data_IF_765899573346
#
_entry.id   IF_765899573346
#
_cell.length_a   1.000
_cell.length_b   1.000
_cell.length_c   1.000
_cell.angle_alpha   90.00
_cell.angle_beta   90.00
_cell.angle_gamma   90.00
#
_symmetry.space_group_name_H-M   'P 1'
#
loop_
_entity.id
_entity.type
_entity.pdbx_description
1 polymer ?
#
# COMPACT_ATOMS: atom_id res chain seq x y z
N UNK A 1 5.09 13.91 3.59
CA UNK A 1 5.83 14.65 2.75
C UNK A 1 5.67 16.25 3.87
N UNK A 2 4.83 16.84 3.05
CA UNK A 2 4.52 18.14 4.06
C UNK A 2 4.08 17.89 5.56
N UNK A 3 3.20 17.27 6.14
CA UNK A 3 3.14 17.00 7.40
C UNK A 3 4.53 16.42 8.59
N UNK A 4 5.61 16.19 8.11
CA UNK A 4 6.89 15.59 8.25
C UNK A 4 7.86 16.81 7.71
N UNK A 5 7.48 18.43 7.20
CA UNK A 5 8.47 19.59 6.82
C UNK A 5 9.65 18.94 5.92
N UNK A 6 9.14 18.03 5.14
CA UNK A 6 9.73 17.32 3.83
C UNK A 6 9.26 17.64 2.73
N UNK A 7 10.19 18.43 1.70
CA UNK A 7 9.42 18.20 0.26
C UNK A 7 9.45 16.97 -0.59
N UNK A 8 8.87 16.72 -1.04
CA UNK A 8 8.33 15.43 -1.83
C UNK A 8 9.80 14.98 -2.68
N UNK A 9 10.78 15.57 -3.32
CA UNK A 9 12.02 15.14 -3.58
C UNK A 9 12.79 14.14 -2.61
N UNK A 10 12.98 15.19 -1.38
CA UNK A 10 13.81 14.58 -0.40
C UNK A 10 13.06 13.69 0.18
N UNK A 11 11.81 13.23 0.79
CA UNK A 11 10.92 12.45 0.72
C UNK A 11 11.48 10.95 0.06
N UNK A 12 11.01 11.30 -1.10
CA UNK A 12 11.08 9.90 -2.42
C UNK A 12 13.05 9.34 -2.53
N UNK A 13 13.60 10.28 -1.97
CA UNK A 13 15.51 9.64 -1.91
C UNK A 13 15.38 8.89 -0.75
N UNK A 14 14.45 9.10 0.32
CA UNK A 14 14.63 8.43 1.39
C UNK A 14 13.41 7.13 1.33
N UNK A 15 12.77 7.06 0.68
CA UNK A 15 11.66 6.04 0.11
C UNK A 15 12.75 5.13 -0.52
N UNK A 16 13.25 5.35 -2.17
CA UNK A 16 14.23 4.59 -2.34
C UNK A 16 15.21 4.44 -1.70
N UNK A 17 16.01 4.62 -1.26
CA UNK A 17 16.80 4.78 0.07
C UNK A 17 16.36 3.21 0.88
N UNK A 18 15.41 3.42 1.73
CA UNK A 18 15.14 2.36 2.84
C UNK A 18 13.64 0.80 2.37
N UNK A 19 13.69 1.27 1.32
CA UNK A 19 12.59 0.21 0.67
C UNK A 19 13.79 -1.16 1.00
N UNK A 20 14.57 -1.07 -0.05
CA UNK A 20 15.79 -2.43 -0.15
C UNK A 20 16.31 -3.45 1.02
N UNK A 21 16.41 -2.12 2.00
CA UNK A 21 16.63 -2.53 3.09
C UNK A 21 15.77 -2.78 4.28
N UNK A 22 14.39 -2.20 4.60
CA UNK A 22 13.44 -2.99 4.80
C UNK A 22 12.88 -4.37 4.17
N UNK A 23 13.27 -4.55 2.83
CA UNK A 23 12.40 -5.64 2.24
C UNK A 23 13.72 -6.72 2.72
N UNK A 24 14.57 -6.47 2.54
CA UNK A 24 15.89 -7.45 3.37
C UNK A 24 15.72 -8.20 4.43
N UNK A 25 15.24 -6.73 5.41
CA UNK A 25 15.01 -7.69 7.12
C UNK A 25 13.26 -7.94 6.85
N UNK A 26 12.41 -7.93 6.32
CA UNK A 26 11.03 -8.17 6.26
C UNK A 26 11.42 -10.08 6.01
N UNK A 27 12.62 -9.59 4.53
CA UNK A 27 12.58 -11.26 4.02
C UNK A 27 12.93 -12.45 5.22
N UNK A 28 14.09 -11.96 5.50
CA UNK A 28 14.88 -12.63 6.77
C UNK A 28 14.07 -13.12 7.73
N UNK A 29 13.35 -12.30 8.50
CA UNK A 29 12.19 -12.15 9.21
C UNK A 29 10.82 -13.58 8.94
N UNK A 30 10.55 -13.25 7.49
CA UNK A 30 9.30 -14.24 7.05
C UNK A 30 8.47 -13.22 7.37
N UNK A 31 8.55 -12.10 7.44
CA UNK A 31 7.29 -10.78 7.58
C UNK A 31 7.33 -10.45 6.21
N UNK A 32 7.49 -10.66 5.35
CA UNK A 32 6.84 -10.26 4.22
C UNK A 32 5.85 -10.02 3.58
N UNK A 33 5.15 -8.49 3.81
CA UNK A 33 3.36 -8.68 3.05
C UNK A 33 3.46 -9.75 1.95
N UNK A 34 2.04 -10.04 2.24
CA UNK A 34 1.28 -10.85 0.70
C UNK A 34 0.53 -9.50 -0.10
N UNK A 35 0.76 -9.25 -1.50
CA UNK A 35 0.49 -8.94 -2.38
C UNK A 35 -0.78 -8.89 -2.63
N UNK A 36 -1.66 -10.12 -2.29
CA UNK A 36 -3.06 -10.94 -2.23
C UNK A 36 -3.58 -10.75 -1.48
N UNK A 37 -4.59 -9.96 -1.98
CA UNK A 37 -5.83 -9.76 -0.84
C UNK A 37 -6.42 -11.47 -0.10
N UNK A 38 -6.55 -12.19 -1.33
CA UNK A 38 -6.78 -13.61 -0.70
C UNK A 38 -6.04 -14.23 0.36
N UNK A 39 -4.56 -13.65 0.58
CA UNK A 39 -3.45 -14.92 1.23
C UNK A 39 -4.04 -14.18 2.63
N UNK A 40 -4.13 -12.64 2.92
CA UNK A 40 -4.27 -12.27 4.20
C UNK A 40 -4.72 -12.78 5.07
N UNK A 41 -5.99 -13.58 4.76
CA UNK A 41 -6.59 -14.61 6.31
C UNK A 41 -5.88 -15.26 6.43
N UNK A 42 -4.43 -16.08 5.83
CA UNK A 42 -3.76 -17.26 6.20
C UNK A 42 -2.54 -16.15 6.88
N UNK A 43 -2.25 -15.25 6.40
CA UNK A 43 -1.10 -14.68 7.20
C UNK A 43 -1.39 -14.44 8.37
N UNK A 44 -2.31 -13.38 8.60
CA UNK A 44 -3.44 -12.99 9.66
C UNK A 44 -3.34 -14.06 11.37
N UNK A 45 -3.41 -15.42 10.78
CA UNK A 45 -3.86 -16.28 11.68
C UNK A 45 -2.82 -16.79 12.79
N UNK A 46 -1.53 -16.63 12.23
CA UNK A 46 -0.54 -16.69 13.85
C UNK A 46 -0.63 -15.50 14.51
N UNK A 47 -1.70 -14.47 14.47
CA UNK A 47 -1.46 -13.08 15.17
C UNK A 47 -2.95 -13.30 16.11
N UNK A 48 -2.72 -13.15 17.74
CA UNK A 48 -3.77 -12.97 18.29
C UNK A 48 -4.22 -11.46 18.46
N UNK A 49 -3.96 -10.60 18.22
CA UNK A 49 -4.53 -9.20 17.99
C UNK A 49 -4.44 -9.18 16.70
N UNK A 50 -5.16 -8.57 15.67
CA UNK A 50 -4.99 -7.97 14.23
C UNK A 50 -5.78 -6.67 14.14
N UNK A 51 -5.14 -5.94 13.45
CA UNK A 51 -5.87 -4.19 13.63
C UNK A 51 -5.71 -4.09 12.18
N UNK A 52 -6.64 -3.92 11.34
CA UNK A 52 -7.26 -3.49 10.08
C UNK A 52 -6.97 -2.00 9.77
N UNK A 53 -6.17 -1.20 9.39
CA UNK A 53 -5.64 0.11 9.35
C UNK A 53 -6.39 0.68 7.92
N UNK A 54 -6.60 0.00 7.20
CA UNK A 54 -7.59 0.30 5.84
C UNK A 54 -8.02 -0.92 5.06
N UNK A 55 -8.49 -0.64 4.25
CA UNK A 55 -9.13 -1.89 2.69
C UNK A 55 -9.05 -0.65 1.74
N UNK A 56 -8.82 -1.24 0.78
CA UNK A 56 -8.86 -0.84 -0.85
C UNK A 56 -10.05 -0.04 -0.77
N UNK A 57 -10.64 1.14 -1.06
CA UNK A 57 -11.78 1.96 -1.89
C UNK A 57 -12.31 1.55 -3.04
N UNK A 58 -12.95 1.00 -3.44
CA UNK A 58 -13.91 0.93 -4.10
C UNK A 58 -13.82 2.11 -5.49
N UNK A 59 -12.70 0.66 -6.93
CA UNK A 59 -12.30 2.97 -7.59
C UNK A 59 -13.97 2.54 -7.88
N UNK A 60 -14.47 4.05 -7.90
CA UNK A 60 -15.61 4.72 -8.28
C UNK A 60 -15.24 5.27 -10.02
N UNK A 61 -15.06 4.20 -10.84
CA UNK A 61 -14.95 4.01 -12.44
C UNK A 61 -16.43 4.93 -12.79
N UNK A 62 -16.25 6.41 -13.55
CA UNK A 62 -17.14 7.15 -14.17
C UNK A 62 -18.00 5.86 -14.88
N UNK A 63 -19.59 5.81 -14.49
CA UNK A 63 -19.96 4.50 -15.66
C UNK A 63 -20.50 5.58 -16.89
N UNK A 64 -19.33 5.09 -18.01
CA UNK A 64 -19.49 6.03 -19.19
C UNK A 64 -21.51 5.65 -19.13
N UNK A 65 -22.04 6.45 -19.04
CA UNK A 65 -23.39 6.39 -20.01
C UNK A 65 -22.96 7.53 -20.88
N UNK A 66 -23.02 6.86 -21.84
CA UNK A 66 -23.80 6.91 -23.04
C UNK A 66 -24.52 8.27 -23.43
N UNK A 67 -23.55 9.50 -23.33
CA UNK A 67 -24.08 10.84 -23.81
C UNK A 67 -23.32 11.86 -24.13
N UNK A 68 -22.97 11.82 -25.02
CA UNK A 68 -21.89 13.11 -25.92
C UNK A 68 -21.49 14.18 -24.96
N UNK A 69 -20.25 14.65 -25.38
CA UNK A 69 -19.91 16.18 -26.26
C UNK A 69 -18.56 16.01 -26.32
N UNK A 70 -18.58 15.47 -28.15
CA UNK A 70 -17.25 16.34 -29.08
C UNK A 70 -17.31 17.57 -28.37
N UNK A 71 -16.31 18.20 -27.84
CA UNK A 71 -16.17 19.50 -28.02
C UNK A 71 -14.30 19.72 -28.55
#
# INVERSE_FOLDING_TARGET
AASFGMTQPKANMYIHLFIPLLEKTLKRLGELPTRKASLVAELVKNYSNVLLDGTERPIQRPLVSSNSKCN
#
